data_IF_547178833893
#
_entry.id   IF_547178833893
#
_cell.length_a   1.000
_cell.length_b   1.000
_cell.length_c   1.000
_cell.angle_alpha   90.00
_cell.angle_beta   90.00
_cell.angle_gamma   90.00
#
_symmetry.space_group_name_H-M   'P 1'
#
loop_
_entity.id
_entity.type
_entity.pdbx_description
1 polymer ?
#
# COMPACT_ATOMS: atom_id res chain seq x y z
N UNK A 1 28.68 -11.21 -5.55
CA UNK A 1 27.76 -9.96 -5.04
C UNK A 1 28.70 -8.76 -6.55
N UNK A 2 28.27 -8.80 -7.78
CA UNK A 2 28.70 -7.74 -8.42
C UNK A 2 28.85 -6.34 -7.54
N UNK A 3 28.17 -5.63 -6.51
CA UNK A 3 28.29 -4.76 -5.46
C UNK A 3 29.88 -4.86 -4.81
N UNK A 4 30.41 -5.87 -4.52
CA UNK A 4 31.49 -5.98 -3.65
C UNK A 4 32.90 -6.68 -4.60
N UNK A 5 32.64 -6.79 -5.84
CA UNK A 5 33.93 -6.93 -6.87
C UNK A 5 35.05 -6.31 -7.22
N UNK A 6 36.36 -6.14 -6.40
CA UNK A 6 37.51 -5.26 -6.78
C UNK A 6 38.47 -5.38 -8.49
N UNK A 7 37.45 -6.15 -8.84
CA UNK A 7 38.42 -6.96 -10.38
C UNK A 7 37.63 -5.57 -10.99
N UNK A 8 38.20 -4.34 -11.78
CA UNK A 8 38.06 -4.24 -12.33
C UNK A 8 38.08 -4.03 -14.06
N UNK A 9 38.65 -5.50 -14.30
CA UNK A 9 38.96 -5.94 -15.80
C UNK A 9 40.44 -6.16 -15.84
N UNK A 10 41.25 -7.64 -16.14
CA UNK A 10 42.58 -7.17 -16.94
C UNK A 10 42.87 -6.87 -18.20
N UNK A 11 41.89 -6.99 -18.94
CA UNK A 11 41.77 -6.12 -19.95
C UNK A 11 40.46 -5.52 -20.27
N UNK A 12 40.30 -5.15 -21.69
CA UNK A 12 39.86 -3.76 -21.82
C UNK A 12 37.97 -4.69 -22.32
N UNK A 13 37.52 -5.86 -22.47
CA UNK A 13 36.98 -6.94 -22.99
C UNK A 13 36.25 -7.25 -21.57
N UNK A 14 37.22 -7.02 -20.80
CA UNK A 14 36.56 -8.08 -19.44
C UNK A 14 35.75 -6.55 -18.23
N UNK A 15 36.90 -5.11 -18.96
CA UNK A 15 35.81 -4.22 -18.15
C UNK A 15 34.85 -3.58 -18.71
N UNK A 16 34.39 -3.83 -20.38
CA UNK A 16 33.10 -3.63 -20.54
C UNK A 16 32.38 -4.68 -20.50
N UNK A 17 32.33 -6.04 -20.64
CA UNK A 17 31.34 -6.34 -19.49
C UNK A 17 30.85 -6.52 -18.30
N UNK A 18 31.96 -6.05 -17.56
CA UNK A 18 31.58 -5.27 -16.26
C UNK A 18 30.54 -4.46 -16.31
N UNK A 19 30.96 -3.11 -17.04
CA UNK A 19 30.14 -2.30 -17.28
C UNK A 19 28.76 -2.40 -17.40
N UNK A 20 28.96 -3.24 -18.91
CA UNK A 20 27.71 -3.75 -19.32
C UNK A 20 26.65 -4.73 -18.49
N UNK A 21 26.85 -5.16 -17.37
CA UNK A 21 26.73 -6.29 -16.54
C UNK A 21 26.12 -4.66 -15.17
N UNK A 22 26.59 -4.17 -14.80
CA UNK A 22 26.66 -2.60 -14.17
C UNK A 22 25.13 -2.04 -14.70
N UNK A 23 25.32 -1.43 -15.74
CA UNK A 23 24.15 -0.75 -16.45
C UNK A 23 23.12 -1.52 -16.24
N UNK A 24 23.11 -3.02 -16.42
CA UNK A 24 21.71 -3.92 -16.48
C UNK A 24 21.30 -3.99 -15.11
N UNK A 25 22.24 -4.55 -14.17
CA UNK A 25 21.18 -4.59 -12.77
C UNK A 25 21.20 -2.90 -12.57
N UNK A 26 21.71 -1.86 -12.69
CA UNK A 26 20.95 -0.26 -12.68
C UNK A 26 19.91 -0.17 -13.24
N UNK A 27 19.58 -0.58 -14.37
CA UNK A 27 17.61 -0.54 -14.69
C UNK A 27 16.99 -1.58 -13.93
N UNK A 28 17.48 -3.25 -13.44
CA UNK A 28 16.66 -3.58 -13.22
C UNK A 28 16.22 -2.91 -11.68
N UNK A 29 17.20 -2.15 -10.83
CA UNK A 29 17.43 -1.96 -9.71
C UNK A 29 16.17 -0.22 -9.62
N UNK A 30 16.36 0.21 -10.69
CA UNK A 30 15.30 1.21 -11.01
C UNK A 30 13.44 0.46 -11.16
N UNK A 31 13.31 -0.39 -12.13
CA UNK A 31 12.79 -1.19 -12.36
C UNK A 31 11.83 -1.64 -11.03
N UNK A 32 12.61 -2.30 -10.47
CA UNK A 32 12.15 -2.93 -8.53
C UNK A 32 12.10 -2.01 -7.65
N UNK A 33 12.37 -0.40 -7.90
CA UNK A 33 12.13 0.72 -7.30
C UNK A 33 10.76 1.31 -7.37
N UNK A 34 10.56 0.80 -8.66
CA UNK A 34 9.27 1.46 -9.55
C UNK A 34 8.07 0.55 -8.87
N UNK A 35 8.54 -0.87 -9.32
CA UNK A 35 7.25 -1.61 -8.52
C UNK A 35 6.93 -1.75 -6.95
N UNK A 36 8.23 -1.22 -6.51
CA UNK A 36 7.73 -1.30 -4.64
C UNK A 36 7.11 0.45 -4.57
N UNK A 37 7.16 1.14 -5.08
CA UNK A 37 6.68 2.25 -5.27
C UNK A 37 5.15 1.98 -5.97
N UNK A 38 4.62 1.09 -6.78
CA UNK A 38 3.57 1.02 -6.97
C UNK A 38 2.90 0.18 -5.91
N UNK A 39 3.47 -0.84 -5.15
CA UNK A 39 2.65 -1.49 -4.27
C UNK A 39 2.16 -0.94 -3.21
N UNK A 40 3.34 0.07 -2.66
CA UNK A 40 2.89 0.83 -1.48
C UNK A 40 1.74 1.63 -1.72
N UNK A 41 1.64 2.27 -2.84
CA UNK A 41 0.46 2.92 -3.66
C UNK A 41 -0.86 2.59 -3.51
N UNK A 42 -0.81 1.41 -3.74
CA UNK A 42 -2.00 -0.16 -3.77
C UNK A 42 -2.35 -0.03 -2.04
N UNK A 43 -1.23 -0.70 -1.57
CA UNK A 43 -1.21 -0.56 -0.56
C UNK A 43 -2.32 0.36 0.77
N UNK A 44 -1.26 1.60 0.41
CA UNK A 44 -2.47 2.99 0.54
C UNK A 44 -3.90 2.94 0.19
N UNK A 45 -3.80 2.94 -1.40
CA UNK A 45 -5.48 2.51 -1.52
C UNK A 45 -6.46 1.71 -0.78
N UNK A 46 -5.78 0.57 -0.55
CA UNK A 46 -6.55 -0.51 0.21
C UNK A 46 -6.88 -0.32 1.68
N UNK A 47 -6.36 0.85 1.98
CA UNK A 47 -6.80 1.02 3.39
C UNK A 47 -8.31 1.73 3.52
N UNK A 48 -8.86 2.18 2.48
CA UNK A 48 -10.20 2.44 1.69
C UNK A 48 -10.98 1.30 2.58
N UNK A 49 -10.42 0.75 1.78
CA UNK A 49 -11.09 -1.33 1.80
C UNK A 49 -11.12 -2.18 3.45
N UNK A 50 -10.49 -1.51 4.35
CA UNK A 50 -9.71 -2.25 5.22
C UNK A 50 -11.43 -2.67 6.58
N UNK A 51 -11.26 -3.71 6.28
CA UNK A 51 -12.36 -4.29 7.62
C UNK A 51 -12.51 -3.48 8.68
N UNK A 52 -14.01 -3.83 9.20
CA UNK A 52 -14.35 -2.86 10.43
C UNK A 52 -12.88 -3.05 11.75
N UNK A 53 -12.55 -1.91 11.94
CA UNK A 53 -11.77 -1.79 12.58
C UNK A 53 -11.93 -2.59 14.53
N UNK A 54 -11.79 -3.49 14.55
CA UNK A 54 -12.24 -3.63 16.08
C UNK A 54 -11.71 -2.97 17.34
N UNK A 55 -12.70 -2.21 17.61
CA UNK A 55 -11.90 -1.40 18.75
C UNK A 55 -11.69 -1.55 20.05
N UNK A 56 -11.01 -1.39 20.77
CA UNK A 56 -9.95 -1.64 22.34
C UNK A 56 -11.73 -2.71 22.98
N UNK A 57 -12.86 -2.13 22.86
CA UNK A 57 -13.82 -3.34 23.11
C UNK A 57 -14.28 -4.55 22.75
N UNK A 58 -13.51 -4.85 21.62
CA UNK A 58 -14.11 -5.82 20.79
C UNK A 58 -15.01 -5.83 19.85
N UNK A 59 -15.76 -4.75 19.44
CA UNK A 59 -16.85 -4.40 18.83
C UNK A 59 -16.45 -3.42 17.23
N UNK A 60 -16.68 -4.23 16.33
CA UNK A 60 -17.35 -3.88 14.97
C UNK A 60 -17.24 -2.48 14.70
N UNK A 61 -16.27 -1.72 14.39
CA UNK A 61 -16.22 -0.13 14.25
C UNK A 61 -15.94 0.57 12.63
N UNK A 62 -17.01 1.37 12.13
CA UNK A 62 -16.79 1.65 10.77
C UNK A 62 -16.70 3.02 10.70
N UNK A 63 -16.24 3.40 9.41
CA UNK A 63 -16.29 5.09 9.36
C UNK A 63 -17.15 5.63 8.44
N UNK A 64 -17.80 6.89 8.97
CA UNK A 64 -18.95 6.84 7.64
C UNK A 64 -17.72 7.85 6.46
N UNK A 65 -18.16 7.30 5.28
CA UNK A 65 -17.63 8.08 4.56
C UNK A 65 -18.48 9.39 3.74
N UNK A 66 -19.58 9.68 4.20
CA UNK A 66 -20.57 10.99 3.63
C UNK A 66 -21.08 11.26 5.08
N UNK A 67 -22.05 12.33 4.44
CA UNK A 67 -22.67 13.15 5.76
C UNK A 67 -24.26 12.25 5.13
N UNK A 68 -24.21 11.59 6.22
CA UNK A 68 -26.30 11.20 6.41
C UNK A 68 -26.93 12.21 7.13
N UNK A 69 -28.19 13.01 6.82
CA UNK A 69 -29.11 13.21 7.45
C UNK A 69 -30.53 11.98 7.76
N UNK A 70 -31.12 11.68 9.29
CA UNK A 70 -32.24 11.09 9.39
C UNK A 70 -33.18 11.51 8.16
N UNK A 71 -33.83 10.52 7.87
CA UNK A 71 -34.84 10.71 7.42
C UNK A 71 -36.18 10.11 7.54
N UNK A 72 -36.29 9.50 9.33
CA UNK A 72 -37.37 8.88 9.66
C UNK A 72 -36.92 9.20 10.72
N UNK A 73 -37.87 9.08 12.17
CA UNK A 73 -37.75 9.22 13.52
C UNK A 73 -36.72 8.36 14.07
N UNK A 74 -36.41 6.72 13.27
CA UNK A 74 -36.03 6.05 14.07
C UNK A 74 -34.39 5.74 13.24
N UNK A 75 -34.38 6.39 12.46
CA UNK A 75 -32.62 6.73 11.66
C UNK A 75 -32.18 7.99 12.92
N UNK A 76 -30.61 7.69 12.46
CA UNK A 76 -29.71 8.94 12.92
C UNK A 76 -29.26 9.35 12.35
N UNK A 77 -28.45 10.81 12.60
CA UNK A 77 -27.65 11.50 11.30
C UNK A 77 -26.66 11.42 11.52
N UNK A 78 -25.31 10.92 10.69
CA UNK A 78 -23.98 11.05 10.82
C UNK A 78 -23.47 12.26 9.92
N UNK A 79 -22.32 12.47 10.62
CA UNK A 79 -20.96 12.68 9.54
C UNK A 79 -20.13 12.15 9.23
N UNK A 80 -19.75 12.27 7.83
CA UNK A 80 -18.19 11.82 7.12
C UNK A 80 -16.87 12.33 7.86
N UNK A 81 -16.52 10.83 8.82
CA UNK A 81 -15.54 10.68 9.62
C UNK A 81 -15.88 9.93 10.65
N UNK A 82 -17.38 10.40 11.37
CA UNK A 82 -17.45 9.55 12.31
C UNK A 82 -17.21 8.26 12.76
N UNK A 83 -17.08 7.58 13.41
CA UNK A 83 -16.14 6.35 13.87
C UNK A 83 -17.94 5.82 14.50
N UNK A 84 -18.26 4.73 14.19
CA UNK A 84 -19.78 4.28 14.50
C UNK A 84 -19.60 2.68 14.47
N UNK A 85 -20.08 2.51 15.67
CA UNK A 85 -20.01 0.83 16.61
C UNK A 85 -20.86 0.17 15.14
N UNK A 86 -20.94 -1.15 14.76
CA UNK A 86 -21.96 -1.90 13.90
C UNK A 86 -22.17 -3.10 14.96
N UNK A 87 -23.67 -2.61 15.07
CA UNK A 87 -24.47 -3.51 15.75
C UNK A 87 -25.10 -4.76 15.42
N UNK A 88 -25.18 -4.55 13.76
CA UNK A 88 -25.96 -5.87 13.26
C UNK A 88 -25.39 -5.93 11.88
N UNK A 89 -24.90 -6.69 11.06
CA UNK A 89 -24.22 -6.65 10.17
C UNK A 89 -25.26 -7.50 9.08
N UNK A 90 -26.02 -8.12 9.40
CA UNK A 90 -26.86 -8.83 8.47
C UNK A 90 -28.46 -7.86 7.41
N UNK A 91 -27.79 -7.33 6.33
CA UNK A 91 -28.24 -7.00 5.46
C UNK A 91 -28.44 -8.37 4.61
N UNK A 92 -29.51 -8.88 4.00
CA UNK A 92 -30.14 -9.94 3.38
C UNK A 92 -30.81 -9.39 2.37
#
# INVERSE_FOLDING_TARGET
PIANTQDFGKDEDSSEALLKKHEALLSDLEAFGNTIKSLREQANACRQQESPVVDVSGKECVVALYDYAEKSPREVSMKRGDVLTLLNSNNK
#
